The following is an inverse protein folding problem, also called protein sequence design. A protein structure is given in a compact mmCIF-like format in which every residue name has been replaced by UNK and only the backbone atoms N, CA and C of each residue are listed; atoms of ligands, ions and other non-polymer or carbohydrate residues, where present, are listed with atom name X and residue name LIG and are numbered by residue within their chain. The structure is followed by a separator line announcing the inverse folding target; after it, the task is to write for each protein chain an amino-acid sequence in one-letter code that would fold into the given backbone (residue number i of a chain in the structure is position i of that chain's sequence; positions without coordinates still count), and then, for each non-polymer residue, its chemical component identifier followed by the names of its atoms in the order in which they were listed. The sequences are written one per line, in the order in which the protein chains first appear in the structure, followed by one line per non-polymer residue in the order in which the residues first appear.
data_IF_435652128775
#
_entry.id   IF_435652128775
#
_cell.length_a   1.000
_cell.length_b   1.000
_cell.length_c   1.000
_cell.angle_alpha   90.00
_cell.angle_beta   90.00
_cell.angle_gamma   90.00
#
_symmetry.space_group_name_H-M   'P 1'
#
loop_
_entity.id
_entity.type
_entity.pdbx_description
1 polymer ?
#
# COMPACT_ATOMS: atom_id res chain seq x y z
N UNK A 1 6.87 -24.62 30.81
CA UNK A 1 7.33 -24.55 29.71
C UNK A 1 8.41 -25.63 29.58
N UNK A 2 7.89 -26.43 28.66
CA UNK A 2 8.80 -27.35 28.38
C UNK A 2 10.64 -27.10 27.40
N UNK A 3 9.70 -26.46 26.89
CA UNK A 3 10.70 -25.81 25.47
C UNK A 3 11.97 -24.35 26.09
N UNK A 4 11.48 -24.25 27.54
CA UNK A 4 12.59 -22.92 28.17
C UNK A 4 13.93 -24.06 27.99
N UNK A 5 14.64 -23.27 27.32
CA UNK A 5 16.61 -23.96 27.26
C UNK A 5 17.00 -22.91 27.54
N UNK A 6 16.46 -21.41 27.82
CA UNK A 6 17.44 -20.40 28.37
C UNK A 6 18.34 -21.21 29.81
N UNK A 7 17.97 -21.88 30.36
CA UNK A 7 18.40 -22.15 31.64
C UNK A 7 20.02 -23.77 31.25
N UNK A 8 20.17 -23.19 30.49
CA UNK A 8 20.94 -24.69 29.56
C UNK A 8 22.16 -23.49 28.32
N UNK A 9 21.76 -22.69 28.51
CA UNK A 9 22.02 -21.66 27.38
C UNK A 9 23.20 -20.63 27.75
N UNK A 10 24.89 -21.19 27.41
CA UNK A 10 25.60 -20.08 28.40
C UNK A 10 26.15 -18.88 27.03
N UNK A 11 26.51 -17.63 27.89
CA UNK A 11 27.15 -16.63 26.91
C UNK A 11 26.56 -15.45 26.98
N UNK A 12 27.38 -14.51 27.80
CA UNK A 12 26.90 -13.23 28.17
C UNK A 12 26.06 -12.35 26.26
N UNK A 13 27.15 -12.65 25.62
CA UNK A 13 27.20 -12.07 23.94
C UNK A 13 26.79 -12.70 23.04
N UNK A 14 27.22 -13.74 23.25
CA UNK A 14 26.91 -15.12 22.30
C UNK A 14 25.97 -16.50 22.78
N UNK A 15 24.96 -16.40 23.16
CA UNK A 15 23.85 -17.68 23.38
C UNK A 15 24.67 -18.96 22.56
N UNK A 16 25.04 -19.52 23.40
CA UNK A 16 25.27 -21.00 23.03
C UNK A 16 24.85 -22.40 23.72
N UNK A 17 24.12 -23.12 23.12
CA UNK A 17 24.10 -24.47 23.64
C UNK A 17 24.96 -25.84 23.32
N UNK A 18 25.66 -25.91 24.41
CA UNK A 18 26.71 -27.26 23.97
C UNK A 18 26.14 -28.61 24.12
N UNK A 19 26.97 -29.74 23.80
CA UNK A 19 26.54 -31.02 23.72
C UNK A 19 26.07 -31.58 25.32
N UNK A 20 27.21 -31.27 25.97
CA UNK A 20 26.58 -31.59 27.36
C UNK A 20 26.03 -30.84 27.96
N UNK A 21 25.21 -29.55 27.75
CA UNK A 21 24.17 -29.40 28.39
C UNK A 21 23.04 -29.74 27.67
N UNK A 22 23.04 -30.04 26.44
CA UNK A 22 22.24 -31.25 25.85
C UNK A 22 21.44 -32.37 26.15
N UNK A 23 22.64 -32.78 26.97
CA UNK A 23 22.53 -34.34 27.21
C UNK A 23 21.86 -33.71 28.63
N UNK A 24 21.51 -32.66 29.57
CA UNK A 24 20.65 -32.89 30.45
C UNK A 24 19.79 -31.71 30.87
N UNK A 25 19.04 -32.12 29.41
CA UNK A 25 18.04 -31.67 29.27
C UNK A 25 17.06 -32.79 29.71
N UNK A 26 15.76 -32.39 30.42
CA UNK A 26 14.84 -33.91 31.23
C UNK A 26 13.57 -33.44 30.21
N UNK A 27 13.15 -34.45 30.16
CA UNK A 27 11.78 -34.47 29.33
C UNK A 27 10.93 -35.40 29.96
N UNK A 28 9.18 -35.38 29.98
CA UNK A 28 8.24 -36.42 30.48
C UNK A 28 8.24 -37.42 28.91
N UNK A 29 8.74 -38.52 29.37
CA UNK A 29 8.60 -39.64 28.17
C UNK A 29 7.58 -40.74 28.90
N UNK A 30 6.12 -40.14 28.34
CA UNK A 30 5.09 -41.21 28.52
C UNK A 30 5.65 -42.58 27.64
N UNK A 31 4.90 -43.69 27.90
CA UNK A 31 4.51 -45.09 26.89
C UNK A 31 4.70 -44.53 25.35
N UNK A 32 4.96 -45.82 24.61
CA UNK A 32 5.44 -45.27 23.53
C UNK A 32 3.62 -45.52 22.75
N UNK A 33 2.83 -46.23 23.35
CA UNK A 33 1.54 -45.71 22.77
C UNK A 33 0.95 -44.37 22.55
N UNK A 34 1.29 -43.79 23.78
CA UNK A 34 1.08 -42.65 24.50
C UNK A 34 1.56 -41.25 23.42
N UNK A 35 3.13 -42.06 22.92
CA UNK A 35 4.20 -41.45 22.28
C UNK A 35 3.35 -40.99 21.00
N UNK A 36 3.34 -42.27 20.07
CA UNK A 36 2.14 -42.54 18.73
C UNK A 36 0.89 -41.27 18.62
N UNK A 37 0.37 -41.66 20.21
CA UNK A 37 -0.78 -40.36 19.68
C UNK A 37 -0.95 -38.97 20.24
N UNK A 38 -0.18 -38.90 20.72
CA UNK A 38 0.38 -37.53 20.81
C UNK A 38 1.18 -36.96 19.60
N UNK A 39 2.16 -37.65 19.06
CA UNK A 39 2.51 -37.45 17.38
C UNK A 39 1.13 -37.60 16.46
N UNK A 40 0.66 -38.45 16.77
CA UNK A 40 -0.33 -38.51 15.75
C UNK A 40 -1.64 -37.29 15.48
N UNK A 41 -1.71 -36.83 16.63
CA UNK A 41 -2.37 -35.45 16.77
C UNK A 41 -1.96 -34.28 16.86
N UNK A 42 -0.66 -34.15 17.20
CA UNK A 42 0.67 -32.93 16.57
C UNK A 42 0.82 -32.97 14.76
N UNK A 43 0.74 -34.14 14.49
CA UNK A 43 0.52 -33.82 12.99
C UNK A 43 -0.35 -33.77 12.50
N UNK A 44 -1.31 -34.10 12.55
CA UNK A 44 -2.89 -33.83 11.73
C UNK A 44 -2.89 -32.28 12.52
N UNK A 45 -2.81 -31.41 13.37
CA UNK A 45 -2.48 -30.26 13.98
C UNK A 45 -2.06 -29.16 12.85
N UNK A 46 -0.70 -29.82 12.64
CA UNK A 46 0.22 -29.03 11.55
C UNK A 46 -0.32 -28.87 10.18
N UNK A 47 -0.56 -30.17 9.89
CA UNK A 47 -0.92 -30.38 8.37
C UNK A 47 -2.43 -29.71 8.19
N UNK A 48 -3.43 -29.45 9.05
CA UNK A 48 -4.46 -28.56 9.41
C UNK A 48 -3.79 -26.87 9.23
N UNK A 49 -2.93 -26.65 10.00
CA UNK A 49 -2.49 -25.49 10.10
C UNK A 49 -1.99 -24.87 8.50
N UNK A 50 -0.88 -25.69 8.15
CA UNK A 50 -0.28 -25.60 6.58
C UNK A 50 -1.76 -25.98 5.44
N UNK A 51 -2.37 -26.39 5.55
CA UNK A 51 -3.37 -26.21 4.41
C UNK A 51 -4.49 -24.84 4.66
N UNK A 52 -4.42 -24.39 6.24
CA UNK A 52 -5.13 -23.57 6.49
C UNK A 52 -4.27 -22.19 5.41
N UNK A 53 -3.32 -21.88 6.10
CA UNK A 53 -2.22 -20.98 5.42
C UNK A 53 -2.14 -21.28 3.84
N UNK A 54 -2.05 -22.00 3.41
CA UNK A 54 -2.15 -22.40 1.79
C UNK A 54 -3.55 -21.64 1.08
N UNK A 55 -4.51 -22.02 2.10
CA UNK A 55 -5.81 -21.54 1.55
C UNK A 55 -6.00 -19.71 1.31
N UNK A 56 -5.29 -19.47 2.57
CA UNK A 56 -5.51 -18.30 2.93
C UNK A 56 -4.95 -17.48 1.79
N UNK A 57 -3.71 -17.81 1.59
CA UNK A 57 -2.85 -17.49 0.11
C UNK A 57 -3.47 -17.26 -1.02
N UNK A 58 -4.24 -18.50 -1.50
CA UNK A 58 -5.17 -18.67 -3.07
C UNK A 58 -5.96 -17.67 -2.81
N UNK A 59 -6.94 -17.50 -1.85
CA UNK A 59 -8.05 -16.85 -1.44
C UNK A 59 -7.59 -15.02 -1.70
N UNK A 60 -6.49 -14.68 -1.09
CA UNK A 60 -5.79 -13.41 -1.66
C UNK A 60 -5.29 -13.14 -2.64
N UNK A 61 -4.51 -14.10 -3.72
CA UNK A 61 -4.64 -13.78 -4.92
C UNK A 61 -5.31 -14.49 -5.96
N UNK A 62 -6.65 -14.48 -5.45
CA UNK A 62 -7.94 -14.34 -6.07
C UNK A 62 -8.64 -13.05 -5.57
N UNK A 63 -8.56 -12.40 -4.62
CA UNK A 63 -9.17 -11.43 -4.28
C UNK A 63 -8.77 -10.16 -5.00
N UNK A 64 -7.28 -10.84 -5.37
CA UNK A 64 -6.64 -9.32 -6.00
C UNK A 64 -6.98 -9.76 -7.40
N UNK A 65 -6.84 -10.59 -7.65
CA UNK A 65 -7.36 -10.81 -9.32
C UNK A 65 -8.94 -10.49 -9.69
N UNK A 66 -10.01 -11.14 -8.80
CA UNK A 66 -10.78 -10.35 -8.45
C UNK A 66 -11.13 -8.61 -9.08
N UNK A 67 -9.89 -7.86 -7.75
CA UNK A 67 -10.27 -7.16 -8.13
C UNK A 67 -9.76 -6.08 -9.28
N UNK A 68 -8.31 -7.06 -9.34
CA UNK A 68 -8.08 -5.77 -11.01
C UNK A 68 -9.08 -6.27 -12.14
N UNK A 69 -9.86 -7.53 -12.40
CA UNK A 69 -11.21 -7.46 -13.41
C UNK A 69 -11.89 -6.98 -13.15
N UNK A 70 -12.62 -6.35 -12.04
CA UNK A 70 -13.69 -5.36 -11.75
C UNK A 70 -13.22 -3.87 -12.06
N UNK A 71 -11.81 -3.62 -11.69
CA UNK A 71 -11.08 -2.35 -12.31
C UNK A 71 -11.26 -2.71 -13.61
N UNK A 72 -10.65 -3.41 -14.29
CA UNK A 72 -10.59 -3.54 -15.74
C UNK A 72 -11.99 -3.20 -16.60
N UNK A 73 -12.87 -3.89 -16.19
CA UNK A 73 -13.88 -3.95 -16.85
C UNK A 73 -14.59 -3.17 -16.73
N UNK A 74 -14.18 -1.87 -15.17
CA UNK A 74 -15.19 -0.64 -14.93
C UNK A 74 -14.69 0.22 -16.14
N UNK A 75 -13.04 0.32 -16.58
CA UNK A 75 -12.46 1.34 -17.05
C UNK A 75 -12.22 1.31 -17.92
N UNK A 76 -12.35 -0.10 -18.82
CA UNK A 76 -12.66 -0.30 -20.22
C UNK A 76 -13.39 -2.20 -20.69
N UNK A 77 -14.88 -1.05 -20.91
CA UNK A 77 -16.10 -1.45 -20.64
C UNK A 77 -16.45 -2.16 -22.50
N UNK A 78 -15.45 -1.54 -23.07
CA UNK A 78 -15.34 -2.51 -24.85
C UNK A 78 -14.55 -3.86 -25.03
N UNK A 79 -13.70 -3.97 -23.88
CA UNK A 79 -12.28 -5.26 -23.77
C UNK A 79 -12.89 -6.20 -24.53
N UNK A 80 -14.02 -7.14 -24.16
CA UNK A 80 -14.38 -7.98 -24.27
C UNK A 80 -15.52 -8.04 -25.32
N UNK A 81 -16.58 -7.01 -25.65
CA UNK A 81 -17.54 -6.44 -26.53
C UNK A 81 -17.18 -6.10 -28.07
N UNK A 82 -16.07 -6.56 -28.43
CA UNK A 82 -15.34 -6.24 -29.75
C UNK A 82 -15.78 -6.73 -31.12
N UNK A 83 -16.77 -7.46 -30.55
CA UNK A 83 -17.59 -7.89 -32.04
C UNK A 83 -17.80 -6.93 -32.87
N UNK A 84 -17.43 -6.31 -33.28
CA UNK A 84 -17.17 -5.26 -34.66
C UNK A 84 -18.40 -4.48 -35.17
N UNK A 85 -18.80 -4.08 -34.39
CA UNK A 85 -19.99 -2.86 -35.25
C UNK A 85 -20.05 -1.43 -34.83
N UNK A 86 -19.64 -0.82 -33.52
CA UNK A 86 -20.07 0.57 -33.21
C UNK A 86 -18.40 1.16 -32.51
N UNK A 87 -17.80 0.61 -33.44
CA UNK A 87 -16.50 1.63 -33.38
C UNK A 87 -16.37 3.01 -34.22
N UNK A 88 -16.84 3.66 -33.41
CA UNK A 88 -17.16 5.11 -33.80
C UNK A 88 -15.99 5.91 -33.24
N UNK A 89 -15.05 6.73 -34.46
CA UNK A 89 -13.95 7.37 -34.49
C UNK A 89 -14.15 8.59 -33.88
N UNK A 90 -13.37 8.94 -32.53
CA UNK A 90 -12.94 10.06 -31.41
C UNK A 90 -12.05 10.71 -32.58
N UNK A 91 -12.40 11.98 -32.83
CA UNK A 91 -11.42 12.31 -33.44
C UNK A 91 -9.95 13.00 -32.14
N UNK A 92 -9.11 12.44 -32.00
CA UNK A 92 -7.71 12.16 -31.30
C UNK A 92 -7.33 13.48 -31.56
N UNK A 93 -7.27 15.14 -31.11
CA UNK A 93 -5.84 15.61 -31.28
C UNK A 93 -4.86 15.50 -30.06
N UNK A 94 -4.04 14.71 -30.13
CA UNK A 94 -2.60 14.59 -29.75
C UNK A 94 -2.26 13.14 -29.93
N UNK A 95 -0.85 13.13 -30.13
CA UNK A 95 -0.46 11.99 -31.34
C UNK A 95 0.21 10.74 -30.05
N UNK A 96 -0.94 10.39 -29.52
CA UNK A 96 -0.72 9.36 -28.52
C UNK A 96 -1.51 7.73 -29.06
N UNK A 97 -1.26 6.70 -29.45
CA UNK A 97 -1.79 5.44 -29.82
C UNK A 97 -2.93 5.71 -28.18
N UNK A 98 -3.86 5.54 -28.47
CA UNK A 98 -5.21 5.84 -27.44
C UNK A 98 -4.98 3.90 -26.94
N UNK A 99 -4.62 3.51 -26.10
CA UNK A 99 -4.40 2.14 -25.55
C UNK A 99 -5.66 0.94 -26.09
N UNK A 100 -7.28 1.48 -25.82
CA UNK A 100 -8.01 1.33 -26.04
C UNK A 100 -9.04 1.82 -26.78
N UNK A 101 -10.29 1.50 -27.33
CA UNK A 101 -11.46 2.28 -27.59
C UNK A 101 -12.18 2.56 -26.58
N UNK A 102 -12.59 3.52 -26.45
CA UNK A 102 -14.10 4.46 -25.23
C UNK A 102 -15.06 4.43 -25.48
N UNK A 103 -16.12 4.05 -24.58
CA UNK A 103 -17.51 4.20 -25.37
C UNK A 103 -17.63 5.74 -26.00
N UNK A 104 -19.18 6.05 -26.27
CA UNK A 104 -19.50 6.97 -26.81
C UNK A 104 -19.79 8.11 -25.77
N UNK A 105 -19.17 9.57 -25.73
CA UNK A 105 -19.08 10.40 -25.18
C UNK A 105 -17.71 10.27 -23.78
N UNK A 106 -16.92 9.33 -24.00
CA UNK A 106 -15.84 9.36 -23.16
C UNK A 106 -14.72 9.72 -24.30
N UNK A 107 -13.44 10.45 -23.55
CA UNK A 107 -12.51 11.22 -24.44
C UNK A 107 -11.07 10.86 -23.64
N UNK A 108 -10.22 10.70 -24.11
CA UNK A 108 -8.68 10.75 -23.83
C UNK A 108 -8.05 11.97 -22.88
N UNK A 109 -7.91 12.03 -21.63
CA UNK A 109 -7.15 13.17 -21.54
C UNK A 109 -6.10 12.89 -20.20
N UNK A 110 -4.84 13.84 -20.76
CA UNK A 110 -4.08 13.93 -19.59
C UNK A 110 -4.07 14.38 -18.56
N UNK A 111 -3.22 13.78 -17.63
CA UNK A 111 -3.24 14.28 -15.98
C UNK A 111 -3.73 15.96 -16.06
N UNK A 112 -2.40 16.34 -16.92
CA UNK A 112 -2.23 18.31 -16.70
C UNK A 112 -3.45 18.95 -17.83
N UNK A 113 -4.30 18.32 -18.39
CA UNK A 113 -5.62 18.47 -18.96
C UNK A 113 -6.91 18.64 -17.76
N UNK A 114 -6.57 17.52 -16.40
CA UNK A 114 -7.91 17.44 -15.78
C UNK A 114 -7.58 17.80 -14.28
N UNK A 115 -6.29 18.74 -13.90
CA UNK A 115 -6.09 19.19 -12.84
C UNK A 115 -4.64 19.93 -12.70
N UNK A 116 -4.38 20.41 -11.64
CA UNK A 116 -2.70 21.07 -11.57
C UNK A 116 -2.02 19.88 -11.13
N UNK A 117 -0.68 19.74 -11.63
CA UNK A 117 0.55 19.30 -10.94
C UNK A 117 1.57 19.87 -10.35
N UNK A 118 1.69 19.85 -8.82
CA UNK A 118 2.18 20.46 -8.28
C UNK A 118 3.34 19.65 -7.32
N UNK A 119 4.56 19.93 -7.22
CA UNK A 119 5.51 18.97 -6.54
C UNK A 119 5.41 19.46 -4.85
N UNK A 120 5.46 18.89 -3.86
CA UNK A 120 5.63 19.25 -2.54
C UNK A 120 6.70 19.83 -1.99
N UNK A 121 6.62 20.65 -0.91
CA UNK A 121 7.74 21.25 -0.40
C UNK A 121 7.85 20.87 1.13
N UNK A 122 8.66 21.25 1.72
CA UNK A 122 9.06 20.91 3.07
C UNK A 122 10.16 22.30 3.55
N UNK A 123 9.73 22.71 4.52
CA UNK A 123 10.47 24.11 5.50
C UNK A 123 11.53 23.18 5.69
N UNK A 124 12.68 24.52 6.35
CA UNK A 124 13.23 23.95 6.28
C UNK A 124 13.77 23.28 8.03
N UNK A 125 14.16 21.95 7.80
CA UNK A 125 14.15 21.01 9.28
C UNK A 125 14.74 22.19 10.28
N UNK A 126 15.78 23.13 10.18
CA UNK A 126 16.69 23.37 11.14
C UNK A 126 15.55 25.19 11.74
N UNK A 127 14.52 24.88 11.23
CA UNK A 127 13.91 25.77 12.36
C UNK A 127 12.77 24.61 12.75
N UNK A 128 12.68 24.60 13.82
CA UNK A 128 11.76 23.84 14.96
C UNK A 128 10.03 25.06 14.80
N UNK A 129 10.02 26.12 14.77
CA UNK A 129 8.85 26.67 14.75
C UNK A 129 7.99 26.55 13.63
N UNK A 130 8.50 25.79 12.75
CA UNK A 130 8.10 25.49 11.38
C UNK A 130 7.05 24.30 11.61
N UNK A 131 7.79 23.15 12.14
CA UNK A 131 7.24 22.16 12.94
C UNK A 131 5.88 22.35 14.20
N UNK A 132 4.84 21.76 14.10
CA UNK A 132 4.04 21.86 15.19
C UNK A 132 2.36 21.03 15.11
N UNK A 133 1.54 21.14 15.23
CA UNK A 133 0.50 19.92 15.25
C UNK A 133 -0.98 20.85 14.43
N UNK A 134 -0.37 21.75 14.01
CA UNK A 134 -1.69 22.50 13.08
C UNK A 134 -2.15 22.30 11.86
N UNK A 135 -1.05 21.90 10.84
CA UNK A 135 -1.00 21.50 9.67
C UNK A 135 -0.57 19.78 9.23
N UNK A 136 -0.91 18.96 8.56
CA UNK A 136 -0.52 17.89 7.92
C UNK A 136 0.84 17.91 6.77
N UNK A 137 2.25 17.26 7.22
CA UNK A 137 2.71 17.07 6.34
C UNK A 137 3.17 15.49 5.39
N UNK A 138 2.44 15.37 4.78
CA UNK A 138 2.41 14.36 4.08
C UNK A 138 3.66 13.95 3.34
N UNK A 139 3.92 12.54 3.99
CA UNK A 139 5.71 11.75 4.03
C UNK A 139 5.29 10.64 2.53
N UNK A 140 6.53 10.45 1.97
CA UNK A 140 6.04 8.91 1.70
C UNK A 140 6.06 7.56 1.83
N UNK A 141 6.50 7.70 3.15
CA UNK A 141 5.94 6.51 4.15
C UNK A 141 4.07 6.45 4.84
N UNK A 142 3.37 7.58 4.39
CA UNK A 142 2.16 7.65 4.91
C UNK A 142 1.08 7.01 3.61
N UNK A 143 1.73 7.64 2.56
CA UNK A 143 1.07 6.96 1.47
C UNK A 143 0.89 5.20 1.07
N UNK A 144 0.05 4.97 0.47
CA UNK A 144 -0.51 3.29 0.12
C UNK A 144 -1.27 2.79 1.07
N UNK A 145 -1.81 3.48 2.05
CA UNK A 145 -2.69 2.77 3.30
C UNK A 145 -3.61 3.37 3.25
N UNK A 146 -4.19 2.95 2.08
CA UNK A 146 -6.07 3.03 1.08
C UNK A 146 -6.23 4.35 0.89
N UNK A 147 -7.62 4.59 0.65
CA UNK A 147 -8.09 6.02 -0.06
C UNK A 147 -7.74 7.25 0.39
N UNK A 148 -8.07 7.58 1.65
CA UNK A 148 -6.95 8.73 2.42
C UNK A 148 -6.55 8.62 3.20
N UNK A 149 -5.19 9.37 3.42
CA UNK A 149 -4.24 9.06 4.10
C UNK A 149 -3.97 9.88 4.95
N UNK A 150 -3.09 9.55 6.00
CA UNK A 150 -3.01 10.39 7.42
C UNK A 150 -1.86 11.00 7.37
N UNK A 151 -1.34 11.97 7.69
CA UNK A 151 0.01 12.44 8.25
C UNK A 151 0.61 11.67 9.56
N UNK A 152 1.59 11.31 9.26
CA UNK A 152 2.79 10.66 10.53
C UNK A 152 3.33 12.51 10.97
N UNK A 153 3.16 13.33 10.32
CA UNK A 153 4.26 14.66 10.49
C UNK A 153 3.14 15.71 10.32
N UNK A 154 3.61 16.65 10.90
CA UNK A 154 2.60 18.08 11.03
C UNK A 154 3.58 18.94 10.79
N UNK A 155 2.92 20.42 10.16
CA UNK A 155 3.47 21.40 10.27
C UNK A 155 3.20 23.05 11.25
N UNK A 156 3.71 23.65 11.96
CA UNK A 156 2.78 24.86 12.62
C UNK A 156 2.27 25.53 11.49
N UNK A 157 1.46 26.65 11.62
CA UNK A 157 0.18 27.71 11.21
C UNK A 157 1.45 28.42 10.36
N UNK A 158 3.04 28.77 10.80
CA UNK A 158 3.98 29.44 10.31
C UNK A 158 4.71 28.34 8.94
N UNK A 159 5.23 27.02 9.60
CA UNK A 159 5.56 26.30 8.38
C UNK A 159 4.62 26.53 7.34
N UNK A 160 3.29 25.90 7.63
CA UNK A 160 2.46 26.03 6.96
C UNK A 160 2.26 26.92 6.03
N UNK A 161 2.82 28.44 6.21
CA UNK A 161 3.06 29.53 5.15
C UNK A 161 4.00 29.14 4.39
N UNK A 162 5.04 29.07 4.90
CA UNK A 162 6.49 28.85 4.35
C UNK A 162 6.53 27.31 3.17
N UNK A 163 5.61 26.43 3.15
CA UNK A 163 5.26 25.36 2.29
C UNK A 163 3.89 25.20 1.30
N UNK A 164 4.14 24.77 0.43
CA UNK A 164 3.31 24.65 -0.72
C UNK A 164 1.83 24.27 -0.11
N UNK A 165 0.81 25.08 -0.29
CA UNK A 165 -0.34 24.98 0.27
C UNK A 165 -1.37 23.65 -0.37
N UNK A 166 -2.10 22.75 -0.42
CA UNK A 166 -2.57 21.98 -1.45
C UNK A 166 -4.20 22.18 -0.30
N UNK A 167 -5.32 21.87 -0.85
CA UNK A 167 -6.51 21.85 -0.68
C UNK A 167 -7.17 20.66 -0.71
N UNK A 168 -7.84 20.67 0.16
CA UNK A 168 -8.95 19.32 0.69
C UNK A 168 -8.68 17.97 -0.74
N UNK A 169 -8.59 16.70 -0.31
CA UNK A 169 -9.25 16.03 -1.71
C UNK A 169 -8.38 16.12 -2.77
N UNK A 170 -6.85 16.62 -2.41
CA UNK A 170 -5.57 16.32 -3.38
C UNK A 170 -5.52 15.01 -3.96
N UNK A 171 -4.97 14.41 -4.95
CA UNK A 171 -4.40 13.22 -4.90
C UNK A 171 -2.90 13.14 -5.23
N UNK A 172 -2.12 12.71 -3.90
CA UNK A 172 -0.66 12.61 -3.69
C UNK A 172 -0.27 11.42 -3.99
N UNK A 173 0.98 11.51 -5.53
CA UNK A 173 1.94 10.55 -5.78
C UNK A 173 3.28 10.72 -5.62
N UNK A 174 3.82 9.25 -4.72
CA UNK A 174 5.29 9.60 -4.99
C UNK A 174 5.91 9.24 -6.39
N UNK A 175 6.72 10.41 -6.44
CA UNK A 175 7.77 10.11 -7.85
C UNK A 175 9.33 10.08 -7.54
N UNK A 176 9.81 10.01 -6.17
CA UNK A 176 11.33 9.90 -6.01
C UNK A 176 11.24 8.64 -4.86
N UNK A 177 12.29 7.56 -5.65
CA UNK A 177 12.66 6.50 -4.21
C UNK A 177 12.19 5.61 -4.31
N UNK A 178 12.11 4.81 -3.39
CA UNK A 178 11.99 3.30 -3.52
C UNK A 178 10.48 2.81 -3.01
N UNK A 179 9.83 4.23 -3.19
CA UNK A 179 8.11 3.58 -3.00
C UNK A 179 7.48 4.96 -4.20
N UNK A 180 8.31 4.87 -5.52
CA UNK A 180 7.20 5.52 -6.63
C UNK A 180 6.64 4.96 -6.54
N UNK A 181 5.19 5.23 -7.33
CA UNK A 181 4.22 5.04 -7.12
C UNK A 181 2.98 5.05 -6.74
N UNK A 182 3.04 5.04 -4.64
CA UNK A 182 2.36 4.86 -4.19
C UNK A 182 1.74 6.12 -4.27
N UNK A 183 -0.01 6.27 -3.87
CA UNK A 183 -0.48 6.97 -4.25
C UNK A 183 -1.84 7.06 -2.92
N UNK A 184 -1.79 8.45 -2.67
CA UNK A 184 -3.05 8.84 -1.54
C UNK A 184 -3.85 10.18 -1.52
N UNK A 185 -5.34 9.87 -1.02
CA UNK A 185 -5.77 11.38 -0.83
C UNK A 185 -5.36 11.88 0.07
N UNK A 186 -5.52 13.42 -0.14
CA UNK A 186 -5.86 13.98 1.08
C UNK A 186 -6.69 14.49 1.79
N UNK A 187 -7.19 14.15 2.75
CA UNK A 187 -8.52 13.97 3.25
C UNK A 187 -8.79 15.50 3.61
N UNK A 188 -7.80 16.54 4.26
CA UNK A 188 -7.54 18.17 4.77
C UNK A 188 -6.80 19.08 4.02
N UNK A 189 -6.86 19.87 4.17
CA UNK A 189 -5.52 20.51 3.79
C UNK A 189 -4.17 20.62 4.40
N UNK A 190 -3.32 20.46 3.44
CA UNK A 190 -2.13 20.60 3.81
C UNK A 190 -1.49 20.48 2.98
N UNK A 191 0.74 19.68 3.03
CA UNK A 191 1.29 20.29 2.73
C UNK A 191 2.07 18.71 2.57
N UNK A 192 2.70 18.87 1.16
CA UNK A 192 3.77 17.12 1.36
C UNK A 192 5.11 17.49 0.85
N UNK A 193 6.15 16.64 1.25
CA UNK A 193 7.50 16.34 0.96
C UNK A 193 7.78 16.58 -0.56
N UNK A 194 8.98 17.25 -0.83
CA UNK A 194 9.09 17.43 -1.99
C UNK A 194 9.33 15.93 -3.57
N UNK A 195 9.28 14.86 -2.74
CA UNK A 195 9.15 13.00 -2.94
C UNK A 195 8.05 13.26 -3.77
N UNK A 196 7.11 14.10 -3.75
CA UNK A 196 5.35 13.86 -3.81
C UNK A 196 4.93 15.02 -5.14
N UNK A 197 4.25 14.68 -6.11
CA UNK A 197 3.52 15.31 -7.10
C UNK A 197 2.13 15.14 -6.26
N UNK A 198 1.75 16.78 -6.17
CA UNK A 198 0.26 16.59 -5.59
C UNK A 198 -0.48 17.19 -7.18
N UNK A 199 -1.64 16.10 -7.16
CA UNK A 199 -2.82 16.61 -8.35
C UNK A 199 -3.80 16.60 -7.69
N UNK A 200 -4.30 18.27 -8.28
CA UNK A 200 -5.19 19.09 -7.64
C UNK A 200 -6.32 19.05 -9.22
N UNK A 201 -7.43 18.32 -8.78
CA UNK A 201 -8.14 17.81 -9.56
C UNK A 201 -9.08 19.34 -10.48
N UNK A 202 -9.78 19.47 -11.33
CA UNK A 202 -10.50 20.21 -11.73
C UNK A 202 -11.75 20.36 -10.85
N UNK A 203 -12.41 21.04 -11.03
CA UNK A 203 -13.90 21.32 -10.25
C UNK A 203 -14.85 20.09 -10.91
N UNK A 204 -14.42 19.39 -11.95
CA UNK A 204 -15.19 18.81 -12.88
C UNK A 204 -15.07 17.16 -12.61
N UNK A 205 -13.72 17.09 -12.05
CA UNK A 205 -13.35 15.68 -12.00
C UNK A 205 -12.88 15.24 -10.44
N UNK A 206 -13.97 14.15 -10.17
CA UNK A 206 -13.59 13.98 -8.79
C UNK A 206 -12.38 13.22 -8.74
N UNK A 207 -12.02 13.56 -7.47
CA UNK A 207 -10.27 12.87 -6.70
C UNK A 207 -10.46 11.54 -6.05
N UNK A 208 -11.68 10.90 -6.30
CA UNK A 208 -11.63 9.59 -5.88
C UNK A 208 -12.25 8.48 -7.29
N UNK A 209 -12.02 9.19 -8.53
CA UNK A 209 -12.00 8.47 -9.51
C UNK A 209 -10.53 8.83 -9.69
N UNK A 210 -9.83 9.73 -9.46
CA UNK A 210 -8.46 9.86 -10.13
C UNK A 210 -7.53 8.64 -9.17
N UNK A 211 -8.13 8.94 -7.82
CA UNK A 211 -7.21 7.39 -7.07
C UNK A 211 -7.23 6.00 -7.70
N UNK A 212 -8.51 5.80 -8.44
CA UNK A 212 -8.71 4.60 -9.66
C UNK A 212 -8.57 4.45 -10.65
N UNK A 213 -8.40 5.54 -11.23
CA UNK A 213 -7.52 5.42 -12.56
C UNK A 213 -6.08 5.59 -12.04
N UNK A 214 -5.40 6.25 -11.54
CA UNK A 214 -3.61 6.46 -11.12
C UNK A 214 -3.37 5.27 -10.51
#
# INVERSE_FOLDING_TARGET
NYSNLEKYITGATVKKLNQQKLKQIEIPLPPLEEQMRIVKILDLAFEKIDTSVELLKANLANLDELAQSVLDRTFNPLGDSADSTESTQNPSTHDTQSPYPLPQHWEWKTLGEIGDIITGSTPSKNNPKFYGNDYPLFKPSDLGSGNTIKASDNLSKLGFESARKLPKNTLLVVCIGASIGKIGLSGIIGSCNQQINAIIPSPNVLSKYLFFVC
#
